data_IF_580377256216
#
_entry.id   IF_580377256216
#
_cell.length_a   1.000
_cell.length_b   1.000
_cell.length_c   1.000
_cell.angle_alpha   90.00
_cell.angle_beta   90.00
_cell.angle_gamma   90.00
#
_symmetry.space_group_name_H-M   'P 1'
#
loop_
_entity.id
_entity.type
_entity.pdbx_description
1 polymer ?
#
# COMPACT_ATOMS: atom_id res chain seq x y z
N UNK A 1 -17.83 37.53 -5.76
CA UNK A 1 -17.55 37.09 -4.58
C UNK A 1 -16.37 35.83 -5.39
N UNK A 2 -15.78 35.53 -4.92
CA UNK A 2 -14.27 34.57 -4.64
C UNK A 2 -14.96 33.36 -4.37
N UNK A 3 -14.92 32.44 -5.78
CA UNK A 3 -15.85 31.13 -5.88
C UNK A 3 -14.92 30.59 -4.58
N UNK A 4 -15.16 29.84 -4.00
CA UNK A 4 -14.44 29.16 -3.09
C UNK A 4 -13.91 27.86 -3.95
N UNK A 5 -12.88 27.03 -3.15
CA UNK A 5 -11.95 25.80 -4.31
C UNK A 5 -12.25 24.54 -3.49
N UNK A 6 -12.40 23.83 -4.21
CA UNK A 6 -12.49 22.31 -3.95
C UNK A 6 -11.43 22.29 -3.11
N UNK A 7 -11.67 21.29 -1.56
CA UNK A 7 -10.63 21.02 -1.31
C UNK A 7 -9.51 19.87 -1.93
N UNK A 8 -8.55 20.05 -2.46
CA UNK A 8 -7.72 19.64 -2.74
C UNK A 8 -7.30 18.25 -2.49
N UNK A 9 -7.84 17.64 -1.56
CA UNK A 9 -8.16 16.06 -0.96
C UNK A 9 -9.36 15.50 -0.95
N UNK A 10 -10.26 16.11 -1.37
CA UNK A 10 -11.15 15.05 -2.04
C UNK A 10 -11.28 14.59 -2.64
N UNK A 11 -11.62 13.22 -3.16
CA UNK A 11 -11.15 12.21 -3.70
C UNK A 11 -12.66 11.66 -4.30
N UNK A 12 -13.29 11.40 -5.70
CA UNK A 12 -14.38 10.48 -5.73
C UNK A 12 -13.77 9.44 -6.28
N UNK A 13 -14.77 8.29 -5.89
CA UNK A 13 -14.49 6.89 -6.14
C UNK A 13 -15.74 6.10 -6.35
N UNK A 14 -16.18 5.00 -7.46
CA UNK A 14 -17.29 4.07 -7.31
C UNK A 14 -17.90 3.55 -6.12
N UNK A 15 -18.33 2.69 -5.37
CA UNK A 15 -19.20 1.70 -4.84
C UNK A 15 -20.36 1.14 -5.46
N UNK A 16 -20.59 -0.26 -5.85
CA UNK A 16 -22.30 -0.37 -5.51
C UNK A 16 -22.63 -0.01 -7.23
N UNK A 17 -21.77 0.58 -8.23
CA UNK A 17 -22.09 1.46 -8.84
C UNK A 17 -22.58 2.77 -8.71
N UNK A 18 -22.77 3.56 -7.76
CA UNK A 18 -22.78 4.42 -7.09
C UNK A 18 -21.15 5.62 -7.36
N UNK A 19 -21.49 6.68 -7.15
CA UNK A 19 -20.29 8.01 -7.38
C UNK A 19 -20.47 8.22 -5.73
N UNK A 20 -19.39 8.00 -5.20
CA UNK A 20 -19.24 8.38 -3.92
C UNK A 20 -17.77 9.37 -3.70
N UNK A 21 -17.89 10.31 -2.75
CA UNK A 21 -16.66 10.96 -2.69
C UNK A 21 -16.23 10.65 -0.92
N UNK A 22 -14.80 10.70 -1.27
CA UNK A 22 -14.11 11.11 0.28
C UNK A 22 -13.47 12.13 0.55
N UNK A 23 -13.61 12.48 1.35
CA UNK A 23 -12.67 13.97 2.56
C UNK A 23 -11.94 13.65 3.57
N UNK A 24 -10.79 13.64 3.61
CA UNK A 24 -9.56 12.49 4.65
C UNK A 24 -9.64 14.04 5.46
N UNK A 25 -10.04 15.36 5.29
CA UNK A 25 -9.90 16.53 5.91
C UNK A 25 -10.83 16.87 6.93
N UNK A 26 -12.60 16.26 6.85
CA UNK A 26 -13.67 16.16 7.06
C UNK A 26 -14.13 15.31 7.90
N UNK A 27 -13.50 13.85 7.30
CA UNK A 27 -13.32 12.73 7.73
C UNK A 27 -15.02 12.21 7.34
N UNK A 28 -15.26 12.64 6.35
CA UNK A 28 -16.94 12.68 5.19
C UNK A 28 -16.29 11.14 4.21
N UNK A 29 -16.80 10.35 4.15
CA UNK A 29 -17.32 9.88 3.54
C UNK A 29 -18.85 9.00 2.70
N UNK A 30 -19.87 10.22 1.56
CA UNK A 30 -20.58 9.63 1.49
C UNK A 30 -21.33 10.04 0.04
N UNK A 31 -22.29 9.28 -0.32
CA UNK A 31 -22.72 9.63 -1.74
C UNK A 31 -23.65 11.19 -2.05
N UNK A 32 -23.08 11.98 -2.74
CA UNK A 32 -23.81 13.34 -2.53
C UNK A 32 -24.72 13.45 -3.77
N UNK A 33 -25.98 14.22 -2.62
CA UNK A 33 -26.55 14.35 -3.61
C UNK A 33 -27.09 15.09 -5.15
N UNK A 34 -27.54 14.87 -5.85
CA UNK A 34 -27.24 15.28 -7.65
C UNK A 34 -26.48 16.67 -7.63
N UNK A 35 -27.57 17.66 -6.89
CA UNK A 35 -26.98 19.23 -7.17
C UNK A 35 -26.03 19.63 -6.73
N UNK A 36 -25.46 18.68 -5.19
CA UNK A 36 -24.07 19.03 -4.73
C UNK A 36 -23.25 18.17 -5.36
N UNK A 37 -23.15 17.25 -6.37
CA UNK A 37 -22.00 16.23 -7.08
C UNK A 37 -21.87 17.54 -8.67
N UNK A 38 -23.01 17.86 -8.85
CA UNK A 38 -22.88 18.71 -10.35
C UNK A 38 -22.11 20.05 -9.73
N UNK A 39 -22.51 20.82 -8.61
CA UNK A 39 -21.74 21.79 -7.72
C UNK A 39 -20.56 21.80 -7.79
N UNK A 40 -20.29 20.32 -7.38
CA UNK A 40 -18.75 20.28 -6.63
C UNK A 40 -17.50 19.77 -8.10
N UNK A 41 -18.29 19.02 -9.24
CA UNK A 41 -18.13 18.89 -10.63
C UNK A 41 -17.36 20.20 -11.32
N UNK A 42 -18.52 21.32 -10.96
CA UNK A 42 -18.54 22.18 -11.92
C UNK A 42 -17.13 23.16 -11.34
N UNK A 43 -16.71 23.15 -10.03
CA UNK A 43 -16.00 23.49 -9.01
C UNK A 43 -14.44 23.40 -9.32
N UNK A 44 -14.03 21.83 -9.77
CA UNK A 44 -13.38 21.04 -9.89
C UNK A 44 -12.44 21.41 -10.79
N UNK A 45 -12.41 22.20 -11.85
CA UNK A 45 -11.21 22.49 -12.50
C UNK A 45 -11.51 24.05 -12.07
N UNK A 46 -10.95 25.06 -11.72
CA UNK A 46 -10.86 26.51 -11.94
C UNK A 46 -10.89 27.08 -13.10
N UNK A 47 -9.97 26.55 -14.27
CA UNK A 47 -9.82 27.15 -15.60
C UNK A 47 -11.40 27.04 -16.42
N UNK A 48 -12.09 26.05 -15.75
CA UNK A 48 -13.41 25.35 -16.70
C UNK A 48 -14.62 25.62 -16.13
N UNK A 49 -14.31 26.32 -14.64
CA UNK A 49 -15.44 26.57 -13.94
C UNK A 49 -16.81 27.60 -14.14
N UNK A 50 -16.02 28.38 -14.70
CA UNK A 50 -17.16 29.61 -15.36
C UNK A 50 -17.97 29.03 -16.24
N UNK A 51 -17.89 27.89 -17.11
CA UNK A 51 -18.44 27.33 -18.09
C UNK A 51 -19.31 26.23 -17.45
N UNK A 52 -18.92 25.37 -16.82
CA UNK A 52 -19.61 24.53 -15.98
C UNK A 52 -20.78 24.89 -15.09
N UNK A 53 -20.07 25.65 -14.15
CA UNK A 53 -20.97 26.27 -13.19
C UNK A 53 -22.23 26.83 -14.07
N UNK A 54 -21.85 27.81 -15.51
CA UNK A 54 -23.43 28.18 -15.95
C UNK A 54 -24.32 27.31 -16.54
N UNK A 55 -23.43 25.74 -16.94
CA UNK A 55 -24.70 24.30 -17.08
C UNK A 55 -25.17 24.51 -15.90
N UNK A 56 -24.78 24.24 -14.91
CA UNK A 56 -25.05 23.61 -13.43
C UNK A 56 -26.50 24.40 -13.06
N UNK A 57 -26.13 25.74 -13.23
CA UNK A 57 -27.10 26.94 -12.91
C UNK A 57 -28.18 26.92 -13.70
N UNK A 58 -28.51 26.61 -15.12
CA UNK A 58 -29.35 26.28 -15.69
C UNK A 58 -30.05 25.19 -15.87
N UNK A 59 -29.36 24.04 -15.21
CA UNK A 59 -30.03 22.92 -14.64
C UNK A 59 -30.87 23.13 -13.17
N UNK A 60 -30.00 23.35 -11.94
CA UNK A 60 -30.34 23.45 -11.01
C UNK A 60 -31.37 24.91 -10.84
N UNK A 61 -31.22 25.84 -11.27
CA UNK A 61 -31.51 26.94 -10.54
C UNK A 61 -30.12 27.94 -9.63
N UNK A 62 -30.24 29.06 -9.50
CA UNK A 62 -29.06 29.80 -8.87
C UNK A 62 -29.56 29.26 -7.24
N UNK A 63 -30.56 29.75 -6.64
CA UNK A 63 -31.03 29.19 -4.88
C UNK A 63 -30.18 27.96 -4.72
N UNK A 64 -30.58 27.23 -5.53
CA UNK A 64 -30.13 25.43 -5.40
C UNK A 64 -28.93 25.13 -5.45
N UNK A 65 -28.07 25.89 -6.10
CA UNK A 65 -26.47 26.23 -6.25
C UNK A 65 -25.79 26.56 -4.85
N UNK A 66 -26.65 27.94 -4.57
CA UNK A 66 -26.13 28.44 -3.77
C UNK A 66 -26.56 27.29 -2.19
N UNK A 67 -27.31 27.02 -2.56
CA UNK A 67 -27.37 26.34 -0.93
C UNK A 67 -26.16 25.00 -0.95
N UNK A 68 -26.41 24.26 -2.30
CA UNK A 68 -24.94 23.33 -2.29
C UNK A 68 -23.94 24.01 -2.07
N UNK A 69 -23.56 24.94 -2.64
CA UNK A 69 -22.20 25.28 -1.60
C UNK A 69 -21.90 25.28 -0.76
N UNK A 70 -23.15 26.07 0.37
CA UNK A 70 -23.06 26.14 1.57
C UNK A 70 -23.07 25.43 2.40
N UNK A 71 -23.94 23.99 1.90
CA UNK A 71 -23.70 22.73 2.70
C UNK A 71 -22.12 21.69 2.26
N UNK A 72 -22.11 22.30 0.90
CA UNK A 72 -20.14 20.99 0.91
C UNK A 72 -19.38 22.25 1.30
N UNK A 73 -19.52 23.24 1.89
CA UNK A 73 -18.16 23.83 2.51
C UNK A 73 -18.56 23.54 4.13
N UNK A 74 -19.79 23.64 4.49
CA UNK A 74 -20.01 23.52 6.04
C UNK A 74 -19.62 22.09 6.14
N UNK A 75 -19.25 21.38 5.13
CA UNK A 75 -18.54 19.44 5.35
C UNK A 75 -17.17 19.78 4.87
N UNK A 76 -16.52 20.84 4.71
CA UNK A 76 -15.31 20.50 4.00
C UNK A 76 -15.04 20.07 3.00
N UNK A 77 -15.53 20.01 1.90
CA UNK A 77 -15.42 19.84 0.22
C UNK A 77 -15.04 20.65 -0.20
N UNK A 78 -15.68 22.11 0.38
CA UNK A 78 -14.97 23.26 -0.19
C UNK A 78 -14.21 24.08 0.96
N UNK A 79 -13.43 25.18 0.32
CA UNK A 79 -11.90 25.20 1.12
C UNK A 79 -11.72 27.00 0.49
N UNK A 80 -11.85 27.90 1.50
CA UNK A 80 -11.05 29.35 1.17
C UNK A 80 -9.54 29.33 0.59
N UNK A 81 -8.58 28.53 1.18
CA UNK A 81 -7.57 28.13 0.32
C UNK A 81 -6.72 27.01 0.86
N UNK A 82 -5.85 26.60 0.16
CA UNK A 82 -4.81 25.38 0.35
C UNK A 82 -4.20 25.05 1.83
N UNK A 83 -4.07 26.10 2.19
CA UNK A 83 -3.41 26.14 3.59
C UNK A 83 -4.86 26.13 4.52
N UNK A 84 -5.88 26.43 4.79
CA UNK A 84 -6.96 25.78 5.50
C UNK A 84 -7.51 24.40 5.49
N UNK A 85 -7.21 23.97 3.74
CA UNK A 85 -7.53 22.42 3.58
C UNK A 85 -6.52 21.78 4.25
N UNK A 86 -4.34 21.93 4.85
CA UNK A 86 -4.06 21.53 4.98
C UNK A 86 -3.64 21.68 6.80
N UNK A 87 -4.30 22.61 7.12
CA UNK A 87 -4.64 22.60 8.68
C UNK A 87 -5.54 21.34 8.92
N UNK A 88 -6.86 21.55 8.15
CA UNK A 88 -8.42 20.43 8.50
C UNK A 88 -7.83 19.20 8.29
N UNK A 89 -6.99 18.51 7.49
CA UNK A 89 -6.33 17.57 6.85
C UNK A 89 -5.34 16.95 7.98
N UNK A 90 -4.35 17.98 8.28
CA UNK A 90 -3.42 17.54 9.57
C UNK A 90 -4.41 17.17 10.92
N UNK A 91 -5.19 17.95 11.32
CA UNK A 91 -5.87 17.85 12.44
C UNK A 91 -6.87 16.81 12.62
N UNK A 92 -7.51 16.22 11.64
CA UNK A 92 -8.00 15.05 11.45
C UNK A 92 -7.15 13.37 11.19
N UNK A 93 -5.88 13.87 11.01
CA UNK A 93 -5.16 12.67 11.21
C UNK A 93 -4.79 12.65 12.48
N UNK A 94 -4.33 13.81 13.57
CA UNK A 94 -4.32 13.67 14.46
C UNK A 94 -5.41 13.26 15.89
N UNK A 95 -6.59 13.56 15.15
CA UNK A 95 -7.41 13.15 15.82
C UNK A 95 -7.74 11.94 16.00
N UNK A 96 -7.49 11.05 14.43
CA UNK A 96 -7.66 9.38 14.46
C UNK A 96 -6.27 8.80 14.76
N UNK A 97 -5.06 9.50 15.21
CA UNK A 97 -4.14 8.45 15.56
C UNK A 97 -4.05 8.04 17.01
N UNK A 98 -4.09 6.38 16.65
CA UNK A 98 -3.83 5.66 17.73
C UNK A 98 -2.95 5.61 18.97
N UNK A 99 -3.03 5.00 19.91
CA UNK A 99 -2.17 5.16 20.99
C UNK A 99 -0.77 4.20 20.63
N UNK A 100 -1.20 3.16 19.79
CA UNK A 100 -0.31 2.13 19.43
C UNK A 100 -0.17 2.48 17.86
N UNK A 101 1.10 2.45 17.43
CA UNK A 101 0.94 2.60 15.97
C UNK A 101 0.44 1.11 15.43
N UNK A 102 -0.44 0.46 14.12
CA UNK A 102 -0.18 -0.58 13.59
C UNK A 102 0.98 -0.41 12.87
N UNK A 103 0.70 -2.13 12.95
CA UNK A 103 2.41 -2.91 12.43
C UNK A 103 1.96 -3.11 10.64
N UNK A 104 2.60 -2.36 9.53
CA UNK A 104 2.39 -2.61 8.27
C UNK A 104 2.73 -4.23 8.01
N UNK A 105 4.44 -3.94 7.90
CA UNK A 105 5.29 -5.00 7.55
C UNK A 105 5.87 -5.05 8.77
N UNK A 106 6.62 -6.66 8.86
CA UNK A 106 7.38 -7.23 9.79
C UNK A 106 8.80 -7.97 9.02
N UNK A 107 9.88 -7.14 8.79
CA UNK A 107 10.55 -8.23 8.20
C UNK A 107 11.31 -9.18 8.70
N UNK A 108 11.01 -10.44 8.38
CA UNK A 108 11.85 -11.26 9.26
C UNK A 108 12.80 -11.89 8.77
N UNK A 109 13.54 -11.39 7.58
CA UNK A 109 14.92 -11.51 6.93
C UNK A 109 14.95 -10.44 5.89
N UNK A 110 15.89 -9.76 6.05
CA UNK A 110 16.26 -8.99 4.79
C UNK A 110 17.09 -9.96 3.80
N UNK A 111 17.64 -10.98 3.66
CA UNK A 111 18.47 -11.78 2.84
C UNK A 111 17.41 -12.62 2.05
N UNK A 112 18.37 -12.24 0.84
CA UNK A 112 17.38 -12.36 -0.50
C UNK A 112 18.40 -13.04 -1.25
N UNK A 113 18.08 -14.43 -2.20
CA UNK A 113 19.13 -14.79 -3.13
C UNK A 113 19.14 -14.19 -4.79
N UNK A 114 17.47 -13.72 -4.75
CA UNK A 114 17.52 -12.73 -5.94
C UNK A 114 18.17 -11.56 -6.15
N UNK A 115 18.14 -10.95 -7.52
CA UNK A 115 19.05 -9.74 -7.83
C UNK A 115 18.23 -8.83 -8.75
N UNK A 116 16.37 -8.46 -8.44
CA UNK A 116 15.17 -8.01 -8.84
C UNK A 116 15.72 -6.71 -9.23
N UNK A 117 15.89 -5.88 -10.69
CA UNK A 117 16.54 -4.52 -11.30
C UNK A 117 15.54 -3.46 -10.26
N UNK A 118 14.27 -3.86 -9.73
CA UNK A 118 13.50 -2.72 -9.84
C UNK A 118 13.10 -2.78 -7.96
N UNK A 119 13.59 -3.73 -7.15
CA UNK A 119 13.86 -4.21 -5.54
C UNK A 119 15.60 -3.51 -5.02
N UNK A 120 15.57 -2.38 -4.02
CA UNK A 120 16.60 -2.05 -4.16
C UNK A 120 17.47 -2.81 -3.48
N UNK A 121 17.52 -3.95 -2.84
CA UNK A 121 17.76 -5.20 -2.25
C UNK A 121 18.57 -5.87 -3.35
N UNK A 122 18.08 -5.73 -4.73
CA UNK A 122 18.65 -6.33 -6.13
C UNK A 122 19.58 -5.31 -6.56
N UNK A 123 19.87 -4.33 -5.82
CA UNK A 123 20.83 -3.33 -6.47
C UNK A 123 21.81 -2.83 -6.27
N UNK A 124 22.87 -3.13 -6.20
CA UNK A 124 24.29 -2.64 -5.81
C UNK A 124 24.32 -1.62 -4.98
N UNK A 125 24.49 -1.37 -3.78
CA UNK A 125 24.32 -0.65 -3.22
C UNK A 125 23.01 0.46 -2.61
N UNK A 126 21.86 -0.43 -3.13
CA UNK A 126 20.62 -0.11 -2.78
C UNK A 126 20.16 0.06 -1.18
N UNK A 127 20.84 -0.48 -0.39
CA UNK A 127 20.84 -1.30 0.93
C UNK A 127 22.16 -1.49 1.19
N UNK A 128 22.69 -0.80 2.35
CA UNK A 128 23.70 -0.94 2.97
C UNK A 128 23.75 -0.90 4.29
N UNK A 129 22.19 -1.28 5.02
CA UNK A 129 21.88 -1.89 6.59
C UNK A 129 22.79 -3.03 6.50
N UNK A 130 23.56 -3.67 7.73
CA UNK A 130 23.45 -4.92 7.75
C UNK A 130 22.49 -6.00 7.82
N UNK A 131 22.78 -7.35 7.44
CA UNK A 131 21.47 -8.54 6.47
C UNK A 131 21.56 -9.70 8.09
N UNK A 132 20.68 -10.04 8.11
CA UNK A 132 20.18 -11.28 9.15
C UNK A 132 18.64 -11.50 9.31
N UNK A 133 18.19 -12.42 10.31
CA UNK A 133 17.40 -13.20 10.68
C UNK A 133 16.50 -13.05 11.46
N UNK A 134 15.04 -12.47 11.91
CA UNK A 134 14.86 -12.04 12.90
C UNK A 134 14.97 -12.64 14.13
N UNK A 135 14.89 -12.60 15.47
CA UNK A 135 15.29 -13.72 16.42
C UNK A 135 13.79 -13.98 16.90
N UNK A 136 13.28 -15.36 17.00
CA UNK A 136 11.74 -15.90 17.35
C UNK A 136 11.35 -14.50 18.72
N UNK A 137 12.72 -14.82 19.60
CA UNK A 137 11.72 -13.46 20.75
C UNK A 137 11.11 -12.72 20.54
N UNK A 138 12.42 -12.07 19.39
CA UNK A 138 12.00 -10.53 18.83
C UNK A 138 10.41 -10.51 18.48
N UNK A 139 10.48 -11.77 17.23
CA UNK A 139 8.56 -11.96 16.92
C UNK A 139 7.79 -12.14 18.16
N UNK A 140 7.90 -12.74 19.05
CA UNK A 140 7.40 -12.93 20.02
C UNK A 140 6.67 -11.47 20.82
N UNK A 141 7.98 -10.93 21.11
CA UNK A 141 7.67 -9.33 21.99
C UNK A 141 7.26 -8.31 20.86
N UNK A 142 7.10 -8.50 19.48
CA UNK A 142 6.85 -7.73 18.87
C UNK A 142 4.97 -8.08 18.47
N UNK A 143 4.02 -9.26 18.50
CA UNK A 143 2.86 -9.44 18.16
C UNK A 143 2.69 -9.29 20.08
N UNK A 144 2.77 -9.22 21.23
CA UNK A 144 2.76 -8.81 22.36
C UNK A 144 2.03 -7.02 22.27
N UNK A 145 2.96 -6.54 21.61
CA UNK A 145 2.89 -5.11 21.04
C UNK A 145 1.83 -4.66 19.93
N UNK A 146 1.37 -5.00 19.44
CA UNK A 146 0.36 -5.18 18.46
C UNK A 146 -0.44 -3.98 18.88
N UNK A 147 -1.10 -3.12 17.52
CA UNK A 147 -2.41 -2.51 17.83
C UNK A 147 -3.41 -3.58 18.22
N UNK A 148 -4.73 -3.11 19.33
CA UNK A 148 -5.59 -4.38 20.03
C UNK A 148 -6.39 -4.42 18.28
N UNK A 149 -6.58 -3.84 17.43
CA UNK A 149 -7.47 -3.82 15.88
C UNK A 149 -6.48 -4.44 14.99
N UNK A 150 -5.42 -4.96 15.51
CA UNK A 150 -4.45 -5.08 14.14
C UNK A 150 -5.19 -6.42 13.25
N UNK A 151 -5.34 -7.10 13.67
CA UNK A 151 -6.33 -8.43 13.05
C UNK A 151 -6.89 -7.62 12.18
N UNK A 152 -7.77 -6.79 12.37
CA UNK A 152 -8.84 -6.27 11.81
C UNK A 152 -8.93 -4.80 10.92
N UNK A 153 -7.43 -4.55 10.61
CA UNK A 153 -6.88 -3.71 10.08
C UNK A 153 -6.25 -4.39 8.72
N UNK A 154 -5.11 -5.41 8.62
CA UNK A 154 -5.07 -6.15 7.84
C UNK A 154 -4.08 -7.41 7.72
N UNK A 155 -3.67 -8.42 7.32
CA UNK A 155 -2.85 -9.26 7.72
C UNK A 155 -1.72 -8.84 7.51
N UNK A 156 -0.99 -9.28 8.75
CA UNK A 156 0.57 -9.03 9.19
C UNK A 156 1.38 -9.40 7.59
N UNK A 157 2.37 -8.41 7.12
CA UNK A 157 3.17 -9.40 5.79
C UNK A 157 3.92 -9.15 6.78
N UNK A 158 4.30 -10.39 6.69
CA UNK A 158 5.83 -10.86 7.03
C UNK A 158 6.72 -11.05 5.95
N UNK A 159 6.71 -9.62 5.18
CA UNK A 159 7.85 -9.51 4.51
C UNK A 159 8.14 -7.94 4.38
N UNK A 160 9.10 -7.57 4.34
CA UNK A 160 9.79 -6.40 3.63
C UNK A 160 10.36 -6.33 2.53
N UNK A 161 11.75 -6.12 2.60
CA UNK A 161 12.68 -6.21 1.86
C UNK A 161 12.91 -7.85 2.04
N UNK A 162 14.19 -8.60 1.55
CA UNK A 162 14.49 -10.20 1.52
C UNK A 162 13.30 -11.12 0.88
N UNK A 163 13.73 -12.18 1.42
CA UNK A 163 13.10 -13.33 1.03
C UNK A 163 12.94 -14.12 2.32
N UNK A 164 11.39 -14.10 2.72
CA UNK A 164 10.96 -14.95 4.32
C UNK A 164 11.03 -15.91 3.89
N UNK A 165 11.00 -16.76 2.83
CA UNK A 165 11.07 -18.03 2.93
C UNK A 165 12.59 -18.98 3.28
N UNK A 166 13.81 -17.98 3.48
CA UNK A 166 14.90 -18.20 4.08
C UNK A 166 14.87 -18.09 5.27
N UNK A 167 13.92 -17.45 6.01
CA UNK A 167 13.90 -17.96 7.83
C UNK A 167 13.84 -19.20 8.37
N UNK A 168 15.21 -19.41 8.96
CA UNK A 168 14.84 -20.98 9.15
C UNK A 168 13.67 -21.37 10.52
N UNK A 169 13.03 -20.86 11.09
CA UNK A 169 11.43 -20.83 11.61
C UNK A 169 10.39 -20.21 11.16
N UNK A 170 10.23 -20.17 9.99
CA UNK A 170 9.11 -19.80 9.43
C UNK A 170 7.89 -19.98 9.86
N UNK A 171 7.21 -21.13 9.36
CA UNK A 171 6.55 -21.65 9.46
C UNK A 171 5.96 -21.48 11.12
N UNK A 172 7.34 -21.98 11.92
CA UNK A 172 6.60 -21.43 13.78
C UNK A 172 6.08 -20.10 13.86
N UNK A 173 6.94 -18.92 13.09
CA UNK A 173 6.59 -17.42 13.57
C UNK A 173 5.11 -17.50 13.02
N UNK A 174 4.60 -17.80 11.51
CA UNK A 174 3.01 -18.16 11.46
C UNK A 174 2.35 -18.65 11.92
N UNK A 175 2.36 -19.80 12.94
CA UNK A 175 2.02 -20.78 13.64
C UNK A 175 1.61 -19.42 14.85
N UNK A 176 2.67 -18.91 15.55
CA UNK A 176 2.80 -17.91 16.74
C UNK A 176 1.58 -16.94 16.51
N UNK A 177 1.51 -16.38 14.96
CA UNK A 177 0.68 -15.40 15.12
C UNK A 177 -0.88 -15.95 14.92
N UNK A 178 -0.95 -16.86 14.10
CA UNK A 178 -2.33 -17.76 13.98
C UNK A 178 -2.82 -18.05 14.96
N UNK A 179 -1.88 -18.53 15.56
CA UNK A 179 -2.01 -18.68 17.62
C UNK A 179 -2.79 -17.80 18.37
N UNK A 180 -2.33 -16.62 17.83
CA UNK A 180 -2.93 -14.89 18.74
C UNK A 180 -4.33 -14.90 17.63
N UNK A 181 -4.87 -15.56 16.73
CA UNK A 181 -5.90 -15.26 15.66
C UNK A 181 -5.76 -13.72 14.79
N UNK A 182 -3.82 -13.56 14.37
CA UNK A 182 -3.47 -12.59 13.68
C UNK A 182 -3.36 -12.95 12.05
N UNK A 183 -3.91 -12.85 11.26
CA UNK A 183 -3.54 -13.08 9.79
C UNK A 183 -2.77 -12.92 9.67
N UNK A 184 -1.61 -13.76 8.59
CA UNK A 184 -0.19 -13.23 8.12
C UNK A 184 -0.66 -13.22 6.47
N UNK A 185 0.48 -12.41 6.16
CA UNK A 185 0.93 -12.85 4.83
C UNK A 185 2.35 -12.80 3.99
N UNK A 186 2.38 -13.65 3.12
CA UNK A 186 4.06 -13.25 3.04
C UNK A 186 3.73 -13.32 1.35
N UNK A 187 5.04 -12.57 0.70
CA UNK A 187 5.74 -12.12 -0.64
C UNK A 187 6.46 -13.05 -0.91
N UNK A 188 6.53 -14.13 -1.50
CA UNK A 188 7.53 -14.80 -1.93
C UNK A 188 7.85 -15.26 -3.50
N UNK A 189 9.58 -15.77 -3.62
CA UNK A 189 9.46 -15.95 -4.77
C UNK A 189 9.48 -17.58 -5.07
N UNK A 190 8.52 -18.43 -5.52
CA UNK A 190 7.88 -19.75 -5.86
C UNK A 190 9.51 -20.63 -6.28
N UNK A 191 10.41 -20.24 -7.05
CA UNK A 191 11.86 -21.00 -7.43
C UNK A 191 12.29 -21.18 -5.92
N UNK A 192 12.08 -20.83 -4.80
CA UNK A 192 12.53 -21.33 -3.86
C UNK A 192 11.24 -21.82 -2.43
N UNK A 193 10.08 -21.97 -2.86
CA UNK A 193 8.92 -22.30 -2.48
C UNK A 193 8.78 -23.86 -2.68
N UNK A 194 10.02 -24.87 -1.57
CA UNK A 194 9.71 -26.12 -1.54
C UNK A 194 8.12 -26.69 -1.44
N UNK A 195 7.62 -27.87 -1.71
CA UNK A 195 6.79 -28.13 -1.64
C UNK A 195 6.27 -28.66 0.05
N UNK A 196 7.35 -28.81 0.70
CA UNK A 196 7.32 -29.60 2.17
C UNK A 196 7.11 -28.21 2.78
N UNK A 197 7.60 -27.08 2.46
CA UNK A 197 7.96 -25.63 2.97
C UNK A 197 6.66 -25.14 2.89
N UNK A 198 5.88 -25.28 1.66
CA UNK A 198 4.63 -24.42 1.47
C UNK A 198 3.13 -24.86 1.97
N UNK A 199 3.16 -27.12 2.22
CA UNK A 199 2.51 -27.41 2.82
C UNK A 199 2.66 -26.93 4.08
N UNK A 200 3.77 -26.87 4.89
CA UNK A 200 4.05 -26.47 6.28
C UNK A 200 3.81 -25.06 6.38
N UNK A 201 4.06 -24.36 5.76
CA UNK A 201 3.15 -22.94 5.94
C UNK A 201 1.69 -22.64 6.01
N UNK A 202 1.57 -23.15 4.61
CA UNK A 202 -0.43 -23.47 4.92
C UNK A 202 -1.01 -24.26 6.10
N UNK A 203 -0.28 -24.92 6.36
CA UNK A 203 -0.77 -25.88 7.73
C UNK A 203 -0.36 -25.21 9.17
N UNK A 204 0.68 -24.27 8.58
CA UNK A 204 0.70 -23.11 10.11
C UNK A 204 -0.47 -21.91 10.11
N UNK A 205 -1.28 -21.93 9.29
CA UNK A 205 -2.42 -21.40 9.06
C UNK A 205 -2.27 -19.96 8.28
N UNK A 206 -1.34 -19.92 7.85
CA UNK A 206 -1.15 -18.87 6.48
C UNK A 206 -2.38 -18.11 6.09
N UNK A 207 -2.56 -16.95 6.09
CA UNK A 207 -3.83 -16.30 5.58
C UNK A 207 -3.58 -15.97 4.20
N UNK A 208 -2.56 -15.48 4.02
CA UNK A 208 -2.90 -15.19 2.75
C UNK A 208 -0.96 -15.60 1.83
N UNK A 209 -0.68 -15.58 0.63
CA UNK A 209 0.06 -15.87 0.01
C UNK A 209 0.36 -15.24 -1.65
N UNK A 210 1.28 -14.15 -1.89
CA UNK A 210 1.50 -13.67 -2.55
C UNK A 210 2.78 -14.03 -3.46
N UNK A 211 2.49 -15.16 -5.02
CA UNK A 211 3.81 -15.49 -5.41
C UNK A 211 4.00 -14.94 -6.41
N UNK A 212 5.30 -14.37 -6.31
CA UNK A 212 5.88 -13.02 -7.70
C UNK A 212 6.43 -14.28 -8.50
N UNK A 213 5.70 -14.33 -9.83
CA UNK A 213 6.25 -14.80 -10.81
C UNK A 213 6.02 -13.87 -12.02
N UNK A 214 7.60 -13.00 -12.58
CA UNK A 214 7.56 -12.26 -13.50
C UNK A 214 7.91 -13.00 -14.75
N UNK A 215 7.41 -14.19 -14.96
CA UNK A 215 8.10 -14.74 -16.21
C UNK A 215 7.33 -16.30 -16.49
N UNK A 216 7.06 -16.99 -17.65
CA UNK A 216 6.40 -18.31 -17.83
C UNK A 216 7.56 -19.24 -18.66
N UNK A 217 9.00 -19.29 -18.85
CA UNK A 217 10.54 -19.33 -18.86
C UNK A 217 11.74 -19.30 -18.29
N UNK A 218 12.47 -19.94 -18.02
CA UNK A 218 13.91 -19.57 -16.39
C UNK A 218 14.58 -18.04 -17.46
N UNK A 219 14.76 -18.16 -19.05
CA UNK A 219 15.05 -16.78 -19.59
C UNK A 219 15.02 -15.58 -18.86
N UNK A 220 13.53 -15.22 -18.98
CA UNK A 220 12.55 -14.08 -19.01
C UNK A 220 12.89 -13.96 -17.20
N UNK A 221 12.61 -15.48 -16.72
CA UNK A 221 12.82 -14.89 -14.95
C UNK A 221 13.69 -14.70 -14.42
N UNK A 222 15.41 -15.10 -14.80
CA UNK A 222 16.81 -15.20 -14.40
C UNK A 222 16.96 -13.18 -14.90
N UNK A 223 16.41 -13.07 -16.24
CA UNK A 223 16.61 -11.72 -17.02
C UNK A 223 15.73 -11.25 -15.51
N UNK A 224 14.79 -11.15 -14.96
CA UNK A 224 13.91 -9.95 -14.30
C UNK A 224 14.69 -9.72 -12.88
N UNK A 225 14.75 -11.80 -12.19
CA UNK A 225 14.82 -11.75 -10.62
C UNK A 225 16.25 -12.07 -10.58
N UNK A 226 16.95 -12.37 -12.06
CA UNK A 226 18.46 -12.76 -11.79
C UNK A 226 18.86 -14.34 -11.32
N UNK A 227 19.77 -15.06 -10.97
CA UNK A 227 20.56 -16.21 -11.35
C UNK A 227 20.07 -17.16 -10.84
N UNK A 228 19.32 -16.45 -9.37
CA UNK A 228 19.06 -17.79 -8.54
C UNK A 228 17.33 -17.97 -8.76
N UNK A 229 16.90 -17.22 -9.95
CA UNK A 229 14.90 -17.49 -9.96
C UNK A 229 15.00 -18.41 -11.52
N UNK A 230 14.43 -19.58 -10.95
CA UNK A 230 13.73 -20.81 -11.92
C UNK A 230 12.51 -20.85 -12.34
N UNK A 231 12.07 -20.99 -13.70
CA UNK A 231 10.58 -20.85 -13.88
C UNK A 231 10.31 -22.40 -13.68
N UNK A 232 10.96 -23.45 -14.21
CA UNK A 232 10.29 -24.82 -14.69
C UNK A 232 10.32 -25.48 -12.58
N UNK A 233 11.26 -24.79 -12.12
CA UNK A 233 11.10 -25.19 -10.32
C UNK A 233 9.75 -24.54 -9.64
N UNK A 234 9.90 -23.19 -10.08
CA UNK A 234 8.26 -22.06 -9.44
C UNK A 234 7.18 -23.10 -10.36
N UNK A 235 6.81 -23.20 -11.65
CA UNK A 235 6.27 -24.21 -11.61
C UNK A 235 5.45 -25.12 -11.29
N UNK A 236 6.73 -26.32 -10.74
CA UNK A 236 6.31 -27.35 -10.19
C UNK A 236 6.49 -27.57 -8.50
N UNK A 237 6.50 -26.26 -7.82
CA UNK A 237 6.13 -25.47 -6.58
C UNK A 237 5.22 -25.40 -7.01
N UNK A 238 4.71 -24.50 -7.73
CA UNK A 238 3.02 -23.83 -7.44
C UNK A 238 2.26 -25.37 -8.02
N UNK A 239 2.40 -25.89 -8.87
CA UNK A 239 1.53 -26.89 -8.66
C UNK A 239 1.60 -27.89 -7.03
N UNK A 240 2.64 -28.22 -7.00
CA UNK A 240 2.17 -29.02 -5.76
C UNK A 240 1.48 -28.25 -4.31
N UNK A 241 2.18 -26.54 -4.40
CA UNK A 241 0.61 -26.00 -2.99
C UNK A 241 -0.47 -25.82 -3.87
N UNK A 242 -0.30 -25.62 -4.87
CA UNK A 242 -1.56 -25.66 -5.05
C UNK A 242 -3.08 -27.07 -5.33
N UNK A 243 -2.26 -28.07 -5.48
CA UNK A 243 -2.66 -29.42 -5.15
C UNK A 243 -2.87 -29.24 -3.48
N UNK A 244 -2.14 -29.18 -2.65
CA UNK A 244 -2.00 -28.72 -0.96
C UNK A 244 -3.57 -27.97 -0.73
N UNK A 245 -3.88 -26.61 -1.65
CA UNK A 245 -4.93 -25.94 -1.55
C UNK A 245 -6.05 -26.44 -1.83
N UNK A 246 -6.20 -27.34 -2.83
CA UNK A 246 -7.36 -27.78 -3.26
C UNK A 246 -7.80 -28.99 -2.13
N UNK A 247 -6.66 -29.71 -1.43
CA UNK A 247 -7.24 -30.94 -0.39
C UNK A 247 -7.94 -29.92 0.98
N UNK A 248 -7.48 -28.58 1.05
CA UNK A 248 -7.53 -27.86 2.54
C UNK A 248 -9.36 -27.48 2.42
N UNK A 249 -9.65 -27.73 4.14
CA UNK A 249 -11.22 -27.56 4.13
C UNK A 249 -11.22 -25.57 4.40
N UNK A 250 -10.10 -25.11 4.70
CA UNK A 250 -9.92 -23.64 5.01
C UNK A 250 -8.53 -22.84 4.07
N UNK A 251 -8.62 -23.09 2.49
CA UNK A 251 -7.48 -22.65 1.91
C UNK A 251 -7.39 -21.46 2.27
N UNK A 252 -6.20 -21.00 2.13
CA UNK A 252 -5.66 -19.54 2.29
C UNK A 252 -5.82 -19.15 1.09
N UNK A 253 -5.99 -17.30 0.87
CA UNK A 253 -6.00 -16.39 -0.43
C UNK A 253 -4.73 -16.88 -0.73
N UNK A 254 -4.40 -17.08 -2.26
CA UNK A 254 -3.51 -17.09 -3.03
C UNK A 254 -3.29 -15.87 -3.93
N UNK A 255 -2.48 -15.59 -4.65
CA UNK A 255 -2.19 -14.36 -5.51
C UNK A 255 -1.40 -14.64 -6.49
N UNK A 256 -1.07 -15.04 -7.35
CA UNK A 256 0.08 -15.07 -8.60
C UNK A 256 0.31 -13.98 -9.13
N UNK A 257 1.22 -13.43 -9.03
CA UNK A 257 1.26 -12.12 -9.25
C UNK A 257 2.36 -11.85 -11.12
N UNK A 258 2.26 -11.13 -11.70
CA UNK A 258 3.25 -10.75 -12.65
C UNK A 258 3.85 -9.40 -12.92
N UNK A 259 4.50 -8.74 -12.37
CA UNK A 259 4.76 -7.40 -12.61
C UNK A 259 4.83 -7.11 -14.16
N UNK A 260 4.22 -6.30 -14.49
CA UNK A 260 4.20 -5.76 -15.89
C UNK A 260 5.80 -4.57 -15.86
N UNK A 261 6.47 -5.49 -16.67
CA UNK A 261 8.00 -4.57 -17.10
C UNK A 261 7.87 -4.79 -18.81
N UNK A 262 8.96 -3.88 -19.06
CA UNK A 262 9.45 -4.35 -20.72
C UNK A 262 10.38 -5.18 -20.87
N UNK A 263 10.77 -6.06 -20.08
CA UNK A 263 11.36 -7.82 -20.06
C UNK A 263 10.43 -8.62 -20.72
N UNK A 264 9.34 -8.69 -19.81
CA UNK A 264 7.74 -9.80 -19.74
C UNK A 264 6.67 -9.60 -20.30
N UNK A 265 6.36 -8.46 -20.71
CA UNK A 265 5.14 -8.17 -21.45
C UNK A 265 4.62 -8.87 -22.50
N UNK A 266 5.70 -9.24 -23.57
CA UNK A 266 5.52 -10.51 -23.75
C UNK A 266 5.15 -11.97 -23.96
N UNK A 267 5.08 -11.75 -22.47
CA UNK A 267 4.76 -13.27 -22.11
C UNK A 267 3.29 -13.17 -21.06
N UNK A 268 2.48 -11.70 -20.97
CA UNK A 268 1.10 -11.97 -20.25
C UNK A 268 0.09 -11.97 -20.28
N UNK A 269 -0.07 -12.93 -21.79
CA UNK A 269 -1.06 -13.65 -22.43
C UNK A 269 -0.57 -15.04 -22.05
N UNK A 270 0.25 -15.40 -22.35
CA UNK A 270 0.85 -16.66 -21.87
C UNK A 270 0.46 -16.94 -19.95
N UNK A 271 0.77 -16.04 -19.07
CA UNK A 271 1.05 -15.80 -18.29
C UNK A 271 -0.61 -16.09 -17.31
N UNK A 272 -1.18 -15.27 -18.19
CA UNK A 272 -2.75 -15.26 -17.30
C UNK A 272 -3.51 -16.71 -18.40
N UNK A 273 -3.61 -17.41 -19.22
CA UNK A 273 -3.53 -18.88 -19.76
C UNK A 273 -3.26 -19.27 -18.88
N UNK A 274 -1.96 -19.63 -18.53
CA UNK A 274 -1.49 -20.79 -17.23
C UNK A 274 -1.96 -20.62 -15.80
N UNK A 275 -2.21 -19.13 -15.39
CA UNK A 275 -2.75 -18.92 -13.94
C UNK A 275 -3.90 -18.30 -13.79
N UNK A 276 -4.54 -17.66 -14.77
CA UNK A 276 -5.75 -17.14 -14.44
C UNK A 276 -7.03 -17.99 -14.45
N UNK A 277 -7.37 -19.15 -14.98
CA UNK A 277 -8.08 -20.10 -15.14
C UNK A 277 -7.81 -22.01 -14.33
N UNK A 278 -7.51 -21.18 -13.28
CA UNK A 278 -7.09 -22.82 -11.71
C UNK A 278 -8.22 -23.39 -11.61
N UNK A 279 -9.63 -22.73 -11.39
CA UNK A 279 -10.68 -23.33 -10.92
C UNK A 279 -10.71 -23.54 -9.04
N UNK A 280 -10.01 -22.77 -8.63
CA UNK A 280 -9.84 -22.36 -6.97
C UNK A 280 -10.46 -21.51 -6.85
N UNK A 281 -11.33 -21.23 -5.87
CA UNK A 281 -12.07 -20.17 -5.78
C UNK A 281 -11.06 -19.07 -4.74
N UNK A 282 -10.10 -19.18 -4.00
CA UNK A 282 -9.28 -18.33 -2.85
C UNK A 282 -8.14 -17.92 -4.00
N UNK A 283 -7.70 -18.49 -5.54
CA UNK A 283 -6.55 -18.78 -5.85
C UNK A 283 -6.93 -17.32 -7.03
N UNK A 284 -5.54 -16.42 -7.41
CA UNK A 284 -6.30 -15.54 -8.59
C UNK A 284 -4.66 -14.99 -9.10
N UNK A 285 -4.87 -15.35 -10.32
CA UNK A 285 -3.83 -14.74 -10.84
C UNK A 285 -3.59 -13.15 -11.43
N UNK A 286 -2.78 -12.40 -11.85
CA UNK A 286 -3.20 -11.05 -12.63
C UNK A 286 -1.76 -10.35 -12.38
N UNK A 287 -1.64 -9.36 -13.93
CA UNK A 287 -0.62 -9.03 -13.92
C UNK A 287 -0.65 -7.50 -13.28
N UNK A 288 0.31 -7.04 -12.40
CA UNK A 288 0.04 -5.75 -11.68
C UNK A 288 1.12 -4.67 -12.36
N UNK A 289 0.42 -3.71 -11.96
CA UNK A 289 1.78 -2.32 -12.80
C UNK A 289 2.94 -2.77 -11.59
N UNK A 290 4.07 -1.90 -12.23
CA UNK A 290 5.35 -1.67 -11.22
C UNK A 290 4.99 -0.55 -10.61
N UNK A 291 5.48 -0.50 -9.51
CA UNK A 291 5.73 0.65 -8.51
C UNK A 291 6.75 1.51 -8.74
N UNK A 292 6.37 2.67 -10.00
CA UNK A 292 7.99 3.30 -9.99
C UNK A 292 7.97 3.39 -11.61
N UNK A 293 9.66 3.59 -11.27
CA UNK A 293 9.64 3.46 -13.57
C UNK A 293 10.40 2.19 -13.46
N UNK A 294 10.22 1.52 -14.69
CA UNK A 294 10.63 0.46 -15.43
C UNK A 294 11.98 0.53 -15.45
N UNK A 295 13.00 -0.70 -14.64
CA UNK A 295 14.28 0.03 -14.53
C UNK A 295 15.40 -0.45 -15.87
N UNK A 296 14.81 -0.98 -17.00
CA UNK A 296 15.45 -0.84 -18.48
C UNK A 296 14.81 -0.08 -19.13
N UNK A 297 13.53 0.80 -19.62
CA UNK A 297 13.21 1.84 -20.16
C UNK A 297 12.96 2.99 -19.36
N UNK A 298 13.04 2.82 -18.11
CA UNK A 298 12.93 4.88 -17.33
C UNK A 298 11.34 4.73 -17.44
N UNK A 299 10.43 3.94 -18.31
CA UNK A 299 8.94 4.56 -18.65
C UNK A 299 8.33 4.18 -17.18
N UNK A 300 7.68 5.29 -16.42
CA UNK A 300 6.48 5.08 -15.48
C UNK A 300 5.42 4.01 -15.99
N UNK A 301 5.67 2.90 -14.96
CA UNK A 301 5.07 1.80 -15.57
C UNK A 301 3.45 2.03 -14.49
N UNK A 302 3.85 2.80 -13.16
CA UNK A 302 2.64 3.06 -12.45
C UNK A 302 1.42 4.29 -13.26
N UNK A 303 0.58 3.70 -13.23
CA UNK A 303 -0.51 4.83 -13.14
C UNK A 303 -0.23 5.14 -12.13
N UNK A 304 0.33 5.91 -11.42
CA UNK A 304 0.88 6.46 -9.97
C UNK A 304 -0.58 6.54 -8.64
N UNK A 305 -1.13 5.41 -8.15
CA UNK A 305 -1.51 5.08 -7.15
C UNK A 305 -1.28 6.71 -5.91
N UNK A 306 -1.46 7.51 -6.09
CA UNK A 306 -1.64 8.75 -5.34
C UNK A 306 -2.38 8.41 -3.70
N UNK A 307 -2.36 8.18 -3.04
CA UNK A 307 -2.48 8.13 -1.57
C UNK A 307 -2.00 9.23 -1.17
N UNK A 308 -2.87 9.78 -0.01
CA UNK A 308 -2.66 10.77 1.07
C UNK A 308 -1.79 9.71 1.76
N UNK A 309 -0.84 10.09 2.42
CA UNK A 309 0.49 9.85 3.33
C UNK A 309 -0.60 10.00 4.78
N UNK A 310 -0.85 9.04 5.22
CA UNK A 310 -1.33 8.23 6.92
C UNK A 310 0.20 7.94 7.76
N UNK A 311 0.66 7.67 7.25
CA UNK A 311 1.84 6.62 7.71
C UNK A 311 2.65 7.25 9.18
N UNK A 312 2.89 8.28 9.48
CA UNK A 312 2.89 9.44 10.14
C UNK A 312 2.16 9.13 11.76
N UNK A 313 0.76 8.85 11.46
CA UNK A 313 -0.39 9.26 12.29
C UNK A 313 -0.86 7.94 12.07
N UNK A 314 -0.42 6.71 11.30
CA UNK A 314 -1.46 5.40 11.89
C UNK A 314 -0.02 4.21 11.77
N UNK A 315 1.07 3.93 11.00
CA UNK A 315 1.65 2.71 11.10
C UNK A 315 2.56 2.59 10.68
N UNK A 316 3.71 1.78 11.21
CA UNK A 316 4.75 1.73 10.76
C UNK A 316 5.56 0.17 10.68
N UNK A 317 6.45 0.21 10.13
CA UNK A 317 7.10 -1.09 9.76
C UNK A 317 8.76 -1.23 10.61
N UNK A 318 8.54 -2.78 10.83
CA UNK A 318 9.29 -3.52 11.46
C UNK A 318 10.50 -3.89 11.10
N UNK A 319 11.70 -3.77 10.90
CA UNK A 319 12.72 -4.20 10.16
C UNK A 319 12.95 -5.69 11.36
N UNK A 320 14.05 -6.81 10.97
CA UNK A 320 14.43 -8.25 11.41
C UNK A 320 15.54 -7.33 12.74
N UNK A 321 15.86 -6.41 12.77
CA UNK A 321 16.58 -6.54 13.95
C UNK A 321 15.91 -5.33 15.07
N UNK A 322 14.88 -5.01 14.70
CA UNK A 322 13.78 -4.35 15.70
C UNK A 322 13.62 -3.25 15.92
N UNK A 323 14.66 -2.52 14.77
CA UNK A 323 14.31 -1.05 14.45
C UNK A 323 13.06 -1.15 13.76
N UNK A 324 12.26 0.28 14.65
CA UNK A 324 11.04 0.66 13.37
C UNK A 324 11.06 1.36 12.97
N UNK A 325 10.33 1.97 11.65
CA UNK A 325 10.75 2.89 10.18
C UNK A 325 9.28 3.25 10.21
N UNK A 326 9.23 4.37 9.74
CA UNK A 326 7.97 5.09 9.57
C UNK A 326 6.98 4.05 8.37
N UNK A 327 7.53 3.68 7.17
CA UNK A 327 6.95 2.95 6.36
C UNK A 327 7.93 2.58 5.34
N UNK A 328 7.07 1.29 4.32
CA UNK A 328 7.64 0.42 3.81
C UNK A 328 8.54 1.20 2.53
N UNK A 329 8.56 2.31 2.70
CA UNK A 329 9.50 3.31 1.50
C UNK A 329 11.12 3.20 2.02
N UNK A 330 10.82 3.02 3.50
CA UNK A 330 12.49 3.34 4.17
C UNK A 330 13.44 2.29 4.51
N UNK A 331 13.70 1.89 2.90
CA UNK A 331 14.91 0.03 2.82
C UNK A 331 15.55 0.13 3.67
N UNK A 332 16.56 1.45 3.85
CA UNK A 332 18.06 1.22 4.11
C UNK A 332 18.07 1.79 5.62
N UNK A 333 16.66 1.78 6.17
CA UNK A 333 16.96 2.33 7.66
C UNK A 333 16.94 4.09 7.90
N UNK A 334 16.62 4.89 7.10
CA UNK A 334 16.74 6.32 7.13
C UNK A 334 16.47 7.12 8.26
N UNK A 335 15.14 6.69 8.28
CA UNK A 335 14.31 6.92 9.50
C UNK A 335 14.11 6.60 10.51
N UNK A 336 14.97 5.78 11.54
CA UNK A 336 14.65 4.93 12.67
C UNK A 336 14.04 5.94 13.78
N UNK A 337 12.75 5.26 13.81
CA UNK A 337 11.85 5.90 15.31
C UNK A 337 12.25 5.64 16.40
N UNK A 338 12.80 4.39 16.64
CA UNK A 338 13.23 3.49 17.78
C UNK A 338 13.70 2.23 17.54
N UNK A 339 14.17 1.28 18.79
CA UNK A 339 13.88 0.16 18.59
C UNK A 339 13.71 -0.69 19.94
N UNK A 340 12.85 -1.84 19.15
CA UNK A 340 12.15 -2.26 20.41
C UNK A 340 12.61 -3.71 21.03
N UNK A 341 13.94 -3.52 21.24
CA UNK A 341 14.78 -4.06 22.09
C UNK A 341 15.01 -3.18 23.18
N UNK A 342 15.11 -2.37 23.15
CA UNK A 342 14.97 -1.40 24.00
C UNK A 342 13.80 -0.47 24.29
N UNK A 343 13.28 -0.31 23.58
CA UNK A 343 11.78 0.56 24.13
C UNK A 343 10.15 0.11 23.99
N UNK A 344 9.00 0.16 24.34
CA UNK A 344 7.67 -0.02 24.02
C UNK A 344 7.73 0.36 22.46
N UNK A 345 6.80 -0.57 22.02
CA UNK A 345 6.13 0.14 20.35
C UNK A 345 5.38 1.81 20.83
N UNK A 346 4.66 1.56 21.63
CA UNK A 346 3.67 2.91 22.01
C UNK A 346 5.18 3.71 22.74
N UNK A 347 6.04 3.56 23.19
CA UNK A 347 7.46 4.71 23.34
C UNK A 347 7.54 5.11 22.19
N UNK A 348 8.15 4.17 21.26
CA UNK A 348 8.49 4.85 20.07
C UNK A 348 8.00 5.51 19.56
N UNK A 349 6.32 5.81 19.35
CA UNK A 349 5.22 6.14 18.46
C UNK A 349 5.00 7.51 19.07
N UNK A 350 5.20 7.67 20.57
CA UNK A 350 5.20 8.69 21.09
C UNK A 350 6.37 9.48 21.37
N UNK A 351 7.31 8.74 20.64
CA UNK A 351 8.90 9.38 20.77
C UNK A 351 9.15 10.56 20.13
N UNK A 352 10.42 10.89 20.65
CA UNK A 352 10.86 12.33 20.06
C UNK A 352 11.42 12.23 18.37
N UNK A 353 11.80 11.08 17.82
CA UNK A 353 11.91 10.85 16.12
C UNK A 353 10.72 10.77 15.65
N UNK A 354 9.47 10.22 16.00
CA UNK A 354 8.21 9.90 15.67
C UNK A 354 7.31 11.51 15.24
N UNK A 355 7.62 12.24 16.72
CA UNK A 355 7.06 13.28 17.25
C UNK A 355 7.65 14.57 15.94
N UNK A 356 9.15 14.31 15.64
CA UNK A 356 9.51 15.14 14.54
C UNK A 356 9.21 15.17 13.20
N UNK A 357 9.35 13.90 12.91
CA UNK A 357 8.82 13.45 11.54
C UNK A 357 6.93 13.84 11.63
N UNK A 358 6.43 14.04 12.62
CA UNK A 358 5.01 14.38 12.05
C UNK A 358 5.16 16.34 12.15
N UNK A 359 5.90 16.69 13.42
CA UNK A 359 6.20 18.25 12.86
C UNK A 359 6.96 18.61 11.59
N UNK A 360 7.28 17.89 10.78
CA UNK A 360 8.10 17.94 9.98
C UNK A 360 6.77 18.14 8.78
N UNK A 361 5.61 17.17 8.88
CA UNK A 361 4.69 17.36 8.36
C UNK A 361 3.81 18.35 8.13
N UNK A 362 3.64 18.85 10.04
CA UNK A 362 2.83 19.32 10.44
C UNK A 362 3.40 20.90 9.37
N UNK A 363 4.80 21.59 9.59
CA UNK A 363 5.39 22.89 8.90
C UNK A 363 5.69 23.23 7.38
N UNK A 364 5.17 21.59 6.89
CA UNK A 364 5.55 21.61 5.30
C UNK A 364 7.22 21.81 4.99
N UNK A 365 7.85 21.40 6.25
CA UNK A 365 9.19 21.60 6.28
C UNK A 365 10.35 20.41 5.88
N UNK A 366 10.14 19.70 5.38
CA UNK A 366 10.73 18.22 5.19
C UNK A 366 12.35 18.81 4.32
N UNK A 367 13.16 18.26 4.94
CA UNK A 367 14.41 18.78 4.42
C UNK A 367 14.78 18.06 2.77
N UNK A 368 15.54 18.73 1.92
CA UNK A 368 15.67 18.45 1.08
C UNK A 368 16.54 16.82 1.06
N UNK A 369 16.38 16.40 -0.20
CA UNK A 369 17.17 14.41 0.38
C UNK A 369 16.50 13.38 1.69
N UNK A 370 15.46 13.86 1.98
CA UNK A 370 14.75 13.44 3.28
C UNK A 370 13.90 12.11 2.25
N UNK A 371 13.94 11.05 3.61
CA UNK A 371 12.79 9.91 2.75
C UNK A 371 11.39 10.76 2.07
N UNK A 372 11.03 11.01 2.69
CA UNK A 372 9.66 11.54 2.26
C UNK A 372 9.70 13.32 1.34
N UNK A 373 10.66 13.69 0.97
CA UNK A 373 11.49 14.68 0.10
C UNK A 373 10.75 13.52 -1.23
N UNK A 374 10.39 14.45 -2.36
CA UNK A 374 9.83 13.84 -3.39
C UNK A 374 8.96 12.57 -3.46
N UNK A 375 8.42 12.06 -2.63
CA UNK A 375 7.64 10.92 -1.96
C UNK A 375 6.55 10.83 -2.55
N UNK A 376 5.75 10.65 -3.77
CA UNK A 376 4.57 10.35 -4.00
C UNK A 376 3.27 10.47 -3.36
N UNK A 377 3.61 10.24 -2.25
CA UNK A 377 2.51 10.37 -1.00
C UNK A 377 2.12 11.29 -0.39
N UNK A 378 3.45 12.37 -0.11
CA UNK A 378 3.35 13.68 0.66
C UNK A 378 2.14 14.63 -0.17
N UNK A 379 1.42 15.08 0.78
CA UNK A 379 0.43 15.90 0.70
C UNK A 379 0.61 16.88 -0.19
N UNK A 380 1.55 17.66 -0.71
CA UNK A 380 1.88 18.65 -1.97
C UNK A 380 1.61 17.67 -3.16
N UNK A 381 2.86 16.58 -3.33
CA UNK A 381 2.16 15.68 -4.43
C UNK A 381 1.10 14.67 -4.70
N UNK A 382 0.69 14.55 -3.94
CA UNK A 382 -0.54 14.32 -3.63
C UNK A 382 -1.95 15.22 -4.34
N UNK A 383 -1.62 16.65 -4.12
CA UNK A 383 -2.48 17.93 -4.31
C UNK A 383 -2.71 17.24 -6.07
N UNK A 384 -1.03 17.88 -6.11
CA UNK A 384 -0.52 17.91 -7.92
C UNK A 384 -1.52 17.30 -8.70
N UNK A 385 -1.42 15.79 -7.95
CA UNK A 385 -2.36 14.91 -9.26
C UNK A 385 -3.67 14.83 -9.20
N UNK A 386 -4.63 15.91 -8.57
CA UNK A 386 -5.99 15.92 -8.33
C UNK A 386 -6.51 16.45 -9.33
N UNK A 387 -6.38 17.11 -10.27
CA UNK A 387 -7.17 17.50 -11.38
C UNK A 387 -6.88 16.05 -12.48
N UNK A 388 -6.08 15.48 -12.42
CA UNK A 388 -6.40 13.92 -13.10
C UNK A 388 -7.11 13.16 -12.36
N UNK A 389 -7.97 13.46 -11.38
CA UNK A 389 -8.94 12.80 -10.55
C UNK A 389 -10.41 12.76 -10.72
N UNK A 390 -10.64 13.74 -11.52
CA UNK A 390 -12.06 13.98 -11.80
C UNK A 390 -13.21 13.33 -11.24
N UNK A 391 -14.40 13.35 -10.91
CA UNK A 391 -15.61 12.44 -10.76
C UNK A 391 -15.83 11.78 -11.86
N UNK A 392 -15.30 11.95 -13.25
CA UNK A 392 -15.88 11.10 -14.37
C UNK A 392 -14.76 10.24 -14.82
N UNK A 393 -13.67 10.17 -14.06
CA UNK A 393 -12.56 9.28 -13.85
C UNK A 393 -12.85 8.23 -13.01
N UNK A 394 -13.72 8.05 -12.08
CA UNK A 394 -13.72 7.80 -10.43
C UNK A 394 -13.88 6.17 -11.24
N UNK A 395 -12.91 5.60 -10.20
CA UNK A 395 -12.46 3.87 -10.55
C UNK A 395 -13.59 3.20 -8.94
N UNK A 396 -13.77 1.82 -9.44
CA UNK A 396 -14.79 1.13 -8.65
C UNK A 396 -13.29 0.68 -7.90
N UNK A 397 -13.49 1.48 -6.20
CA UNK A 397 -12.48 1.62 -5.07
C UNK A 397 -10.99 1.48 -5.50
N UNK A 398 -10.37 2.43 -5.20
CA UNK A 398 -8.73 2.57 -5.08
C UNK A 398 -8.12 2.39 -4.19
N UNK A 399 -9.29 2.13 -3.04
CA UNK A 399 -8.98 1.60 -1.71
C UNK A 399 -8.60 -0.05 -1.05
N UNK A 400 -8.26 -0.77 -1.39
CA UNK A 400 -7.57 -1.64 -0.99
C UNK A 400 -6.47 -1.59 -0.18
N UNK A 401 -6.51 -1.12 0.90
CA UNK A 401 -5.53 -0.70 1.84
C UNK A 401 -4.80 -1.73 2.21
#
# INVERSE_FOLDING_TARGET
MRLPVVSPYVRPFRRDGALWFDNPASDLREALPEVERDTLAALWDPAAAAAALDAALARHGADAIARAIADLAARGYLVGDRAEADHALIAALERRRPAVPFVDQIELTNRCPMRCGFCPRGVPGGVTRPTGFMEPALFELILDQLHPDQAAYRPLELHHLGESLLHPELPALVAAAAARGLPTELSVNPSLLTPALGAALLDAGLSRLVVSLDGVDDATLIAIRGPAARYDRAERNLDALLDHVAGMARPPRAVIQMIDLARNRHQRDAFLARWGGLGLATVTAFVKDLDGADPDTGAASARPLVHLCGYPWRSVVILWDGRVVPCCRDADAALVLGDLRTQSLATIWDGPEAQRLRDQHRRDDVPAGHLCDGCAWRRTRFADAMPSRHPDRAVEWPLAW
#
